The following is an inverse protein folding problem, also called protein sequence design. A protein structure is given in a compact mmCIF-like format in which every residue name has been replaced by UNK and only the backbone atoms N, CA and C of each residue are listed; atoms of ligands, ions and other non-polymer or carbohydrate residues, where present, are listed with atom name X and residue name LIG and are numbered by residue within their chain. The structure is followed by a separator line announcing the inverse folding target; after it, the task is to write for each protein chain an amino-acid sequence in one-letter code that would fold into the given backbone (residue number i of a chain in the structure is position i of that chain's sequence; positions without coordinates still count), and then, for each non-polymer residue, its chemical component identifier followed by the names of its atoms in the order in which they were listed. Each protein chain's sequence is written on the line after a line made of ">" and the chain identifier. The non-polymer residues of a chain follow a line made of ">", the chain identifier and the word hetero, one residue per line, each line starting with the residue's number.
data_IF_095725539924
#
_entry.id   IF_095725539924
#
_cell.length_a   1.000
_cell.length_b   1.000
_cell.length_c   1.000
_cell.angle_alpha   90.00
_cell.angle_beta   90.00
_cell.angle_gamma   90.00
#
_symmetry.space_group_name_H-M   'P 1'
#
loop_
_entity.id
_entity.type
_entity.pdbx_description
1 polymer ?
#
# COMPACT_ATOMS: atom_id res chain seq x y z
N UNK A 1 -1.43 -8.24 -17.76
CA UNK A 1 -1.49 -7.00 -16.25
C UNK A 1 -1.28 -5.48 -16.79
N UNK A 2 -2.40 -4.39 -16.55
CA UNK A 2 -2.04 -3.07 -16.95
C UNK A 2 -0.68 -2.50 -16.27
N UNK A 3 0.05 -1.73 -17.20
CA UNK A 3 1.17 -1.08 -17.08
C UNK A 3 1.14 -0.22 -15.60
N UNK A 4 2.17 -0.32 -15.19
CA UNK A 4 3.00 0.03 -14.00
C UNK A 4 2.23 1.69 -13.41
N UNK A 5 2.11 2.18 -14.33
CA UNK A 5 1.65 3.55 -14.49
C UNK A 5 0.10 3.71 -14.66
N UNK A 6 -0.82 2.73 -15.27
CA UNK A 6 -2.10 3.20 -14.94
C UNK A 6 -2.16 2.49 -13.70
N UNK A 7 -1.04 1.64 -13.12
CA UNK A 7 -1.74 1.15 -11.28
C UNK A 7 -1.94 2.46 -10.98
N UNK A 8 -0.73 3.22 -10.68
CA UNK A 8 -0.33 4.58 -10.21
C UNK A 8 -0.92 5.34 -10.49
N UNK A 9 -1.68 5.56 -11.79
CA UNK A 9 -2.72 6.54 -11.71
C UNK A 9 -3.56 6.23 -10.83
N UNK A 10 -4.02 5.19 -11.11
CA UNK A 10 -5.51 4.76 -10.97
C UNK A 10 -5.16 4.71 -9.13
N UNK A 11 -4.35 4.31 -8.27
CA UNK A 11 -3.77 4.41 -6.98
C UNK A 11 -3.86 5.83 -6.48
N UNK A 12 -3.19 6.83 -7.11
CA UNK A 12 -3.39 7.97 -6.51
C UNK A 12 -4.88 8.95 -7.23
N UNK A 13 -5.49 8.47 -7.69
CA UNK A 13 -7.09 9.10 -8.31
C UNK A 13 -8.10 8.42 -7.29
N UNK A 14 -7.49 7.08 -6.57
CA UNK A 14 -8.22 6.96 -5.39
C UNK A 14 -7.66 7.68 -4.03
N UNK A 15 -6.80 7.96 -4.00
CA UNK A 15 -6.15 8.51 -2.70
C UNK A 15 -6.41 9.92 -2.97
N UNK A 16 -6.27 10.60 -3.74
CA UNK A 16 -6.79 11.98 -3.80
C UNK A 16 -8.59 11.99 -3.64
N UNK A 17 -9.39 11.14 -3.85
CA UNK A 17 -10.53 10.86 -3.58
C UNK A 17 -11.04 10.93 -2.15
N UNK A 18 -10.25 9.38 -1.53
CA UNK A 18 -10.50 9.53 -0.24
C UNK A 18 -9.73 10.55 0.95
N UNK A 19 -8.75 10.42 0.81
CA UNK A 19 -7.80 11.70 1.94
C UNK A 19 -8.18 13.23 1.80
N UNK A 20 -8.43 13.62 1.02
CA UNK A 20 -9.03 14.83 1.25
C UNK A 20 -7.75 16.00 1.49
N UNK A 21 -8.10 16.33 2.74
CA UNK A 21 -7.10 17.49 3.79
C UNK A 21 -6.04 16.93 3.52
N UNK A 22 -5.95 15.39 3.44
CA UNK A 22 -4.60 14.84 3.77
C UNK A 22 -3.92 14.56 2.56
N UNK A 23 -4.25 14.75 1.20
CA UNK A 23 -3.70 14.38 0.25
C UNK A 23 -2.86 15.92 0.32
N UNK A 24 -1.11 15.06 0.61
CA UNK A 24 -0.11 15.60 0.03
C UNK A 24 1.19 15.39 -0.34
N UNK A 25 2.21 15.92 -0.93
CA UNK A 25 2.73 15.31 -2.02
C UNK A 25 3.58 13.84 -1.25
N UNK A 26 3.35 14.12 0.11
CA UNK A 26 3.72 12.70 1.18
C UNK A 26 3.01 11.98 1.11
N UNK A 27 1.74 12.01 1.29
CA UNK A 27 1.14 10.48 1.24
C UNK A 27 0.48 10.40 -0.20
N UNK A 28 0.40 11.16 -1.23
CA UNK A 28 0.84 10.72 -2.40
C UNK A 28 2.24 9.85 -2.70
N UNK A 29 3.23 10.21 -2.55
CA UNK A 29 4.48 9.43 -2.53
C UNK A 29 4.35 8.00 -1.61
N UNK A 30 3.54 8.23 -0.52
CA UNK A 30 2.97 6.63 -0.06
C UNK A 30 2.54 5.81 -0.80
N UNK A 31 1.30 6.20 -0.98
CA UNK A 31 0.60 5.88 -2.12
C UNK A 31 1.25 4.85 -2.92
N UNK A 32 1.75 6.25 -4.00
CA UNK A 32 2.75 5.60 -5.29
C UNK A 32 3.85 4.32 -4.59
N UNK A 33 4.29 4.23 -3.55
CA UNK A 33 5.26 3.49 -3.51
C UNK A 33 4.81 2.36 -3.39
N UNK A 34 3.68 2.32 -2.29
CA UNK A 34 3.42 1.17 -1.77
C UNK A 34 2.34 0.25 -3.24
N UNK A 35 1.75 1.36 -4.00
CA UNK A 35 0.99 0.65 -5.17
C UNK A 35 2.02 -0.17 -6.18
N UNK A 36 3.32 0.59 -6.36
CA UNK A 36 4.61 0.22 -7.08
C UNK A 36 5.13 -1.42 -7.05
N UNK A 37 5.18 -1.45 -5.15
CA UNK A 37 5.60 -2.88 -4.64
C UNK A 37 5.23 -4.19 -4.93
N UNK A 38 4.07 -4.47 -5.43
CA UNK A 38 3.41 -5.68 -6.41
C UNK A 38 4.16 -5.81 -7.77
N UNK A 39 4.16 -4.77 -8.42
CA UNK A 39 5.26 -4.76 -9.55
C UNK A 39 6.30 -4.92 -10.01
N UNK A 40 7.12 -4.67 -8.46
CA UNK A 40 8.45 -5.30 -8.54
C UNK A 40 8.56 -6.98 -8.24
N UNK A 41 7.59 -7.70 -8.50
CA UNK A 41 7.65 -8.96 -8.79
C UNK A 41 8.18 -9.28 -10.25
N UNK A 42 8.20 -8.48 -11.12
CA UNK A 42 8.60 -8.74 -12.09
C UNK A 42 9.94 -8.78 -12.13
N UNK A 43 10.42 -8.22 -11.30
CA UNK A 43 12.10 -8.43 -11.35
C UNK A 43 12.83 -9.90 -10.74
N UNK A 44 12.00 -10.34 -10.03
CA UNK A 44 12.11 -11.41 -9.89
C UNK A 44 12.28 -12.41 -10.41
N UNK A 45 11.51 -12.72 -12.09
CA UNK A 45 11.90 -12.80 -13.21
C UNK A 45 13.64 -13.06 -13.87
N UNK A 46 13.85 -12.32 -13.25
CA UNK A 46 15.25 -11.71 -13.52
C UNK A 46 16.53 -12.79 -13.09
N UNK A 47 16.10 -13.36 -11.94
CA UNK A 47 17.10 -14.12 -11.41
C UNK A 47 16.41 -15.41 -10.80
N UNK A 48 15.07 -15.74 -10.99
CA UNK A 48 14.13 -17.15 -10.89
C UNK A 48 13.22 -17.60 -12.13
N UNK A 49 13.12 -18.48 -12.97
CA UNK A 49 11.59 -18.83 -13.49
C UNK A 49 10.62 -19.56 -12.54
N UNK A 50 11.16 -19.88 -11.45
CA UNK A 50 9.91 -20.56 -10.66
C UNK A 50 9.46 -18.87 -9.79
N UNK A 51 8.21 -19.04 -9.93
CA UNK A 51 7.67 -17.77 -8.89
C UNK A 51 6.94 -16.06 -10.16
N UNK A 52 6.93 -16.81 -11.41
CA UNK A 52 6.67 -16.02 -12.23
C UNK A 52 5.57 -15.35 -11.76
N UNK A 53 5.44 -13.93 -11.08
CA UNK A 53 3.88 -12.67 -10.79
C UNK A 53 3.34 -13.31 -10.01
N UNK A 54 4.20 -14.31 -8.95
CA UNK A 54 2.77 -14.87 -8.14
C UNK A 54 3.39 -14.59 -6.28
N UNK A 55 4.52 -13.97 -6.23
CA UNK A 55 4.88 -13.97 -5.15
C UNK A 55 4.28 -12.46 -4.39
N UNK A 56 4.38 -11.71 -5.09
CA UNK A 56 3.64 -10.32 -4.28
C UNK A 56 2.10 -9.98 -4.96
N UNK A 57 2.06 -10.56 -6.19
CA UNK A 57 0.62 -10.27 -6.51
C UNK A 57 -0.49 -11.34 -6.26
N UNK A 58 -0.35 -11.61 -5.17
CA UNK A 58 -1.31 -12.20 -3.95
C UNK A 58 -2.36 -11.03 -3.01
N UNK A 59 -3.61 -11.80 -3.32
CA UNK A 59 -4.16 -11.36 -2.31
C UNK A 59 -4.11 -11.71 -0.58
N UNK A 60 -3.01 -12.55 -0.77
CA UNK A 60 -2.13 -12.44 0.69
C UNK A 60 -2.08 -11.77 1.71
N UNK A 61 -1.12 -10.57 0.74
CA UNK A 61 -0.28 -9.47 1.19
C UNK A 61 -1.08 -8.16 1.44
N UNK A 62 -2.14 -7.93 0.47
CA UNK A 62 -3.37 -6.75 0.78
C UNK A 62 -3.81 -6.85 2.40
N UNK A 63 -4.43 -8.83 2.15
CA UNK A 63 -5.13 -8.58 3.65
C UNK A 63 -4.83 -9.05 4.71
N UNK A 64 -3.47 -9.53 4.74
CA UNK A 64 -2.62 -10.16 5.91
C UNK A 64 -2.28 -8.19 6.85
N UNK A 65 -1.85 -7.11 5.37
CA UNK A 65 -1.63 -5.82 5.93
C UNK A 65 -2.83 -5.13 6.39
N UNK A 66 -4.14 -5.38 5.96
CA UNK A 66 -5.28 -4.62 6.17
C UNK A 66 -5.41 -5.03 7.48
N UNK A 67 -5.25 -6.54 8.05
CA UNK A 67 -5.89 -7.21 9.08
C UNK A 67 -5.11 -6.86 10.09
N UNK A 68 -3.22 -6.55 10.09
CA UNK A 68 -2.41 -6.16 11.08
C UNK A 68 -2.75 -4.22 11.35
N UNK A 69 -3.68 -3.40 10.04
CA UNK A 69 -3.77 -2.15 9.94
C UNK A 69 -5.13 -2.12 11.05
N UNK A 70 -5.71 -2.99 10.82
CA UNK A 70 -7.20 -3.10 11.37
C UNK A 70 -7.05 -3.33 13.24
N UNK A 71 -5.57 -4.14 13.47
CA UNK A 71 -5.95 -4.52 14.98
C UNK A 71 -5.08 -3.43 15.80
N UNK A 72 -4.30 -2.79 14.87
CA UNK A 72 -2.88 -1.61 15.78
C UNK A 72 -4.17 -0.94 16.16
N UNK A 73 -5.04 -0.23 15.00
CA UNK A 73 -5.80 1.01 15.44
C UNK A 73 -7.22 0.86 15.84
N UNK A 74 -7.40 0.00 15.50
CA UNK A 74 -9.14 -0.84 16.47
C UNK A 74 -9.11 -1.85 17.41
N UNK A 75 -8.46 -2.31 17.44
CA UNK A 75 -8.21 -3.92 18.61
C UNK A 75 -7.74 -3.57 19.78
N UNK A 76 -6.26 -2.78 19.10
CA UNK A 76 -5.45 -2.40 20.60
C UNK A 76 -5.48 -1.37 21.26
N UNK A 77 -5.24 -1.51 22.68
CA UNK A 77 -5.48 0.02 23.45
C UNK A 77 -4.66 1.01 22.96
N UNK A 78 -3.28 0.93 22.54
CA UNK A 78 -2.81 1.63 22.09
C UNK A 78 -1.89 1.21 20.98
N UNK A 79 -2.50 1.96 19.45
CA UNK A 79 -2.07 1.89 18.42
C UNK A 79 -0.66 2.12 18.08
N UNK A 80 0.06 1.52 17.29
CA UNK A 80 1.39 1.72 16.94
C UNK A 80 1.69 3.05 15.96
N UNK A 81 0.70 2.77 14.86
CA UNK A 81 0.66 4.01 13.81
C UNK A 81 -0.11 5.40 14.43
N UNK A 82 -1.05 5.40 15.37
CA UNK A 82 -1.37 6.39 16.00
C UNK A 82 -0.06 6.82 16.71
N UNK A 83 0.65 6.41 17.57
CA UNK A 83 1.51 6.96 18.63
C UNK A 83 2.88 7.60 17.73
N UNK A 84 3.08 6.86 16.39
CA UNK A 84 4.24 7.12 15.78
C UNK A 84 3.94 8.57 14.55
N UNK A 85 2.86 8.15 13.73
CA UNK A 85 2.43 8.84 12.96
C UNK A 85 1.18 10.21 13.05
N UNK A 86 0.59 9.86 14.61
CA UNK A 86 -0.98 10.38 14.75
C UNK A 86 -2.14 10.22 14.30
N UNK A 87 -3.25 10.89 13.64
CA UNK A 87 -4.15 10.90 13.52
C UNK A 87 -4.37 10.46 11.94
N UNK A 88 -3.17 11.65 11.38
CA UNK A 88 -3.00 11.41 10.32
C UNK A 88 -2.47 10.45 9.09
N UNK A 89 -1.19 9.51 9.94
CA UNK A 89 -0.78 8.30 9.93
C UNK A 89 -1.76 7.48 9.90
N UNK A 90 -2.61 7.53 10.35
CA UNK A 90 -3.79 6.39 10.54
C UNK A 90 -4.86 6.18 9.26
N UNK A 91 -4.94 8.16 8.87
CA UNK A 91 -5.83 7.97 7.72
C UNK A 91 -5.32 7.64 6.19
N UNK A 92 -3.94 8.02 6.36
CA UNK A 92 -3.19 7.36 5.13
C UNK A 92 -2.91 6.13 4.98
N UNK A 93 -2.72 5.43 5.96
CA UNK A 93 -2.81 3.93 6.13
C UNK A 93 -3.58 2.85 5.58
#
# INVERSE_FOLDING_TARGET
>A
MPSTLVHLAFGGMIAAALLGDAFDRRALLVVLAVTAAPDLDSFIALVSVAGHRTVLHTYVTPIVVSALLYADTRVRDRSFVRDRWGARGVRIA
#
